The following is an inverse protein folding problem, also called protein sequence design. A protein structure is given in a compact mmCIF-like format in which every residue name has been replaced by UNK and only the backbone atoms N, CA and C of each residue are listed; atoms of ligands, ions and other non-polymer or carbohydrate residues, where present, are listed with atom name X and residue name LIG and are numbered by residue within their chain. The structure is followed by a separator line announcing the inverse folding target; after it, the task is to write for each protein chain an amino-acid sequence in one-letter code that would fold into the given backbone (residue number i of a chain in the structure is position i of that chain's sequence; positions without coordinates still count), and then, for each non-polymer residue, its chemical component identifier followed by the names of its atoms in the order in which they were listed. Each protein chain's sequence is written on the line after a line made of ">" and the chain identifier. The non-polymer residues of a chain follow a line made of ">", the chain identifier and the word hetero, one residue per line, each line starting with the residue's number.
data_IF_547329433896
#
_entry.id   IF_547329433896
#
_cell.length_a   1.000
_cell.length_b   1.000
_cell.length_c   1.000
_cell.angle_alpha   90.00
_cell.angle_beta   90.00
_cell.angle_gamma   90.00
#
_symmetry.space_group_name_H-M   'P 1'
#
loop_
_entity.id
_entity.type
_entity.pdbx_description
1 polymer ?
#
# COMPACT_ATOMS: atom_id res chain seq x y z
N UNK A 1 -24.72 -46.49 16.98
CA UNK A 1 -25.54 -45.25 16.53
C UNK A 1 -25.14 -43.94 17.23
N UNK A 2 -23.34 -43.81 17.36
CA UNK A 2 -23.92 -41.93 18.19
C UNK A 2 -22.10 -41.98 18.21
N UNK A 3 -21.79 -41.33 16.68
CA UNK A 3 -20.59 -40.45 16.57
C UNK A 3 -20.31 -39.73 15.40
N UNK A 4 -21.45 -40.05 14.60
CA UNK A 4 -21.14 -39.24 13.38
C UNK A 4 -21.53 -37.75 13.37
N UNK A 5 -22.24 -37.22 14.33
CA UNK A 5 -22.90 -35.78 14.83
C UNK A 5 -21.85 -34.72 15.08
N UNK A 6 -20.66 -35.81 15.84
CA UNK A 6 -19.35 -34.45 16.49
C UNK A 6 -18.54 -34.28 15.64
N UNK A 7 -18.53 -34.23 14.21
CA UNK A 7 -17.23 -34.48 13.03
C UNK A 7 -17.92 -33.62 12.34
N UNK A 8 -19.55 -33.03 12.15
CA UNK A 8 -19.96 -32.20 11.38
C UNK A 8 -20.13 -30.65 12.34
N UNK A 9 -19.96 -30.80 13.19
CA UNK A 9 -20.03 -29.46 14.16
C UNK A 9 -18.39 -28.72 14.24
N UNK A 10 -16.95 -29.76 14.00
CA UNK A 10 -16.08 -29.22 14.04
C UNK A 10 -15.65 -28.96 12.67
N UNK A 11 -16.11 -29.65 11.46
CA UNK A 11 -16.39 -29.29 9.99
C UNK A 11 -16.61 -28.00 9.71
N UNK A 12 -17.98 -27.84 10.33
CA UNK A 12 -18.66 -26.37 10.31
C UNK A 12 -18.27 -24.96 11.33
N UNK A 13 -17.38 -25.70 11.93
CA UNK A 13 -16.56 -25.03 12.69
C UNK A 13 -15.05 -24.01 12.30
N UNK A 14 -14.71 -25.16 11.54
CA UNK A 14 -13.35 -24.98 10.61
C UNK A 14 -13.78 -23.83 9.36
N UNK A 15 -15.11 -24.01 8.71
CA UNK A 15 -15.53 -23.74 7.47
C UNK A 15 -15.51 -21.94 7.87
N UNK A 16 -16.12 -21.64 9.17
CA UNK A 16 -16.31 -20.18 9.12
C UNK A 16 -15.31 -19.77 9.48
N UNK A 17 -14.08 -19.95 9.74
CA UNK A 17 -12.42 -19.45 10.30
C UNK A 17 -11.95 -19.02 8.44
N UNK A 18 -12.06 -19.35 7.58
CA UNK A 18 -11.64 -19.31 6.14
C UNK A 18 -11.75 -17.94 5.39
N UNK A 19 -12.65 -17.02 5.87
CA UNK A 19 -12.99 -15.87 4.76
C UNK A 19 -12.55 -14.59 5.51
N UNK A 20 -11.32 -14.35 5.50
CA UNK A 20 -10.94 -12.91 6.28
C UNK A 20 -9.85 -12.18 4.81
N UNK A 21 -10.44 -11.18 4.14
CA UNK A 21 -9.66 -10.30 3.23
C UNK A 21 -8.90 -9.83 4.36
N UNK A 22 -7.71 -9.72 3.92
CA UNK A 22 -6.17 -8.84 4.39
C UNK A 22 -6.59 -7.76 2.95
N UNK A 23 -6.92 -6.01 3.44
CA UNK A 23 -6.84 -5.03 2.66
C UNK A 23 -5.70 -5.20 3.25
N UNK A 24 -4.42 -4.94 2.44
CA UNK A 24 -3.14 -4.57 2.48
C UNK A 24 -3.15 -2.97 1.66
N UNK A 25 -3.26 -2.36 3.01
CA UNK A 25 -2.53 -0.84 2.38
C UNK A 25 -1.41 -0.47 2.15
N UNK A 26 -1.03 0.17 1.49
CA UNK A 26 0.24 -0.16 0.29
C UNK A 26 0.68 0.86 -0.10
N UNK A 27 1.70 1.44 -0.11
CA UNK A 27 2.45 3.41 -1.17
C UNK A 27 1.95 3.03 -2.07
N UNK A 28 0.92 3.81 -2.65
CA UNK A 28 0.28 4.12 -4.27
C UNK A 28 1.59 4.56 -5.23
N UNK A 29 1.43 3.74 -6.29
CA UNK A 29 0.31 3.01 -6.46
C UNK A 29 1.18 1.46 -6.81
N UNK A 30 1.98 1.32 -6.23
CA UNK A 30 3.18 0.27 -6.09
C UNK A 30 3.10 -0.14 -4.68
N UNK A 31 3.61 -1.83 -4.42
CA UNK A 31 3.67 -2.38 -3.29
C UNK A 31 5.24 -2.10 -2.45
N UNK A 32 5.78 -1.36 -3.46
CA UNK A 32 7.53 -1.18 -2.83
C UNK A 32 7.04 0.37 -2.51
N UNK A 33 7.27 0.90 -1.10
CA UNK A 33 7.42 2.41 -0.69
C UNK A 33 8.48 3.05 -0.85
N UNK A 34 8.01 4.53 -0.75
CA UNK A 34 9.12 4.88 -0.87
C UNK A 34 10.34 5.48 1.08
N UNK A 35 11.10 5.95 1.09
CA UNK A 35 11.29 6.25 3.03
C UNK A 35 11.29 7.71 3.24
N UNK A 36 10.72 8.59 1.73
CA UNK A 36 10.84 10.05 1.73
C UNK A 36 9.55 10.58 2.78
N UNK A 37 9.56 10.66 3.77
CA UNK A 37 8.09 11.60 4.73
C UNK A 37 7.87 13.04 3.67
N UNK A 38 6.70 13.73 3.73
CA UNK A 38 6.12 14.66 3.25
C UNK A 38 6.97 15.99 3.65
N UNK A 39 7.03 16.49 3.29
CA UNK A 39 8.14 17.78 3.68
C UNK A 39 6.83 18.16 5.26
N UNK A 40 7.96 18.96 6.08
CA UNK A 40 6.97 19.69 7.11
C UNK A 40 6.03 20.80 6.68
N UNK A 41 5.17 20.33 7.67
CA UNK A 41 4.28 21.50 7.35
C UNK A 41 3.61 21.11 6.01
N UNK A 42 3.66 20.45 5.34
CA UNK A 42 3.11 19.92 4.01
C UNK A 42 2.07 18.71 4.10
N UNK A 43 1.29 18.76 3.21
CA UNK A 43 0.25 17.57 3.50
C UNK A 43 -0.24 16.92 1.66
N UNK A 44 -0.30 15.80 1.96
CA UNK A 44 -1.07 14.71 0.57
C UNK A 44 -1.81 13.94 1.25
N UNK A 45 -2.81 13.92 -0.07
CA UNK A 45 -4.23 13.13 0.13
C UNK A 45 -4.66 12.53 -1.14
N UNK A 46 -4.82 11.50 -0.75
CA UNK A 46 -4.98 10.43 -1.89
C UNK A 46 -6.27 10.01 -2.07
N UNK A 47 -7.15 9.66 -3.39
CA UNK A 47 -8.52 9.29 -3.01
C UNK A 47 -8.40 8.06 -4.38
N UNK A 48 -8.31 6.86 -3.89
CA UNK A 48 -7.99 6.09 -4.54
C UNK A 48 -9.07 4.64 -4.68
N UNK A 49 -9.12 3.32 -5.81
CA UNK A 49 -9.36 2.10 -5.77
C UNK A 49 -8.06 1.28 -6.01
N UNK A 50 -8.16 -0.23 -5.29
CA UNK A 50 -7.11 -1.08 -5.77
C UNK A 50 -7.70 -2.22 -6.12
N UNK A 51 -7.36 -3.33 -6.03
CA UNK A 51 -8.26 -4.64 -6.22
C UNK A 51 -7.02 -5.55 -6.22
N UNK A 52 -6.92 -6.23 -5.08
CA UNK A 52 -6.70 -7.70 -5.06
C UNK A 52 -7.17 -9.13 -5.65
N UNK A 53 -6.66 -9.71 -6.55
CA UNK A 53 -7.40 -10.66 -6.70
C UNK A 53 -6.78 -11.97 -6.91
N UNK A 54 -6.93 -13.43 -5.84
CA UNK A 54 -6.41 -14.64 -6.20
C UNK A 54 -7.42 -15.89 -6.26
N UNK A 55 -6.89 -16.77 -6.46
CA UNK A 55 -7.69 -17.93 -7.30
C UNK A 55 -8.86 -18.68 -6.20
N UNK A 56 -9.31 -17.74 -5.15
CA UNK A 56 -10.19 -18.17 -3.94
C UNK A 56 -11.31 -16.47 -3.85
N UNK A 57 -10.73 -15.58 -3.96
CA UNK A 57 -11.32 -14.47 -3.97
C UNK A 57 -11.04 -13.07 -5.05
N UNK A 58 -11.63 -12.17 -4.91
CA UNK A 58 -11.51 -10.75 -5.30
C UNK A 58 -12.17 -9.92 -4.28
N UNK A 59 -10.73 -9.02 -3.91
CA UNK A 59 -10.98 -7.96 -2.94
C UNK A 59 -10.59 -6.43 -3.40
N UNK A 60 -11.46 -5.93 -3.90
CA UNK A 60 -11.64 -5.00 -4.67
C UNK A 60 -11.93 -3.87 -2.87
N UNK A 61 -10.96 -2.75 -3.11
CA UNK A 61 -10.85 -1.60 -1.96
C UNK A 61 -11.25 -0.39 -3.21
N UNK A 62 -11.98 0.39 -2.28
CA UNK A 62 -13.00 1.60 -3.19
C UNK A 62 -14.10 2.02 -2.99
N UNK A 63 -14.16 3.30 -2.87
CA UNK A 63 -13.20 4.28 -2.62
C UNK A 63 -12.35 4.03 -0.99
N UNK A 64 -10.96 4.15 -0.92
CA UNK A 64 -10.54 4.64 -0.16
C UNK A 64 -9.40 6.26 -0.02
N UNK A 65 -9.35 6.45 1.31
CA UNK A 65 -8.99 7.80 1.35
C UNK A 65 -7.84 7.99 2.40
N UNK A 66 -6.30 8.24 2.02
CA UNK A 66 -5.09 8.26 2.03
C UNK A 66 -5.03 9.71 2.74
N UNK A 67 -4.50 9.59 3.83
CA UNK A 67 -3.58 11.25 4.62
C UNK A 67 -2.83 11.20 5.08
N UNK A 68 -1.63 11.93 4.42
CA UNK A 68 -0.59 11.73 4.77
C UNK A 68 0.16 12.98 5.50
N UNK A 69 0.51 13.31 6.97
CA UNK A 69 1.18 15.06 6.96
C UNK A 69 2.32 15.03 7.78
N UNK A 70 3.28 15.64 7.20
CA UNK A 70 4.37 16.53 7.34
C UNK A 70 4.66 17.00 9.09
N UNK A 71 4.12 16.73 9.58
CA UNK A 71 4.32 16.67 11.44
C UNK A 71 5.56 17.39 11.94
N UNK A 72 6.70 16.63 11.23
CA UNK A 72 8.04 17.06 12.51
C UNK A 72 8.87 17.16 10.78
N UNK A 73 10.00 18.18 11.12
CA UNK A 73 11.27 17.58 10.37
C UNK A 73 11.63 15.93 10.12
N UNK A 74 11.58 15.53 8.98
CA UNK A 74 11.78 13.75 8.39
C UNK A 74 10.77 12.87 9.38
N UNK A 75 9.28 13.47 9.37
CA UNK A 75 8.45 12.52 10.14
C UNK A 75 6.98 13.06 9.52
N UNK A 76 6.37 11.92 9.13
CA UNK A 76 5.15 11.90 8.54
C UNK A 76 4.50 10.98 8.89
N UNK A 77 3.18 11.76 9.61
CA UNK A 77 2.22 11.22 9.91
C UNK A 77 1.39 10.10 8.54
N UNK A 78 0.54 9.48 8.98
CA UNK A 78 -0.16 8.65 8.00
C UNK A 78 -1.53 7.85 8.69
N UNK A 79 -2.52 7.76 7.62
CA UNK A 79 -3.76 7.04 7.55
C UNK A 79 -4.65 6.67 6.68
N UNK A 80 -5.14 5.67 6.48
CA UNK A 80 -6.18 4.93 5.66
C UNK A 80 -7.26 4.67 5.90
N UNK A 81 -8.29 5.20 5.16
CA UNK A 81 -9.62 4.66 5.35
C UNK A 81 -9.81 3.95 4.30
N UNK A 82 -9.97 2.72 4.38
CA UNK A 82 -10.79 2.17 3.08
C UNK A 82 -12.20 1.50 3.20
N UNK A 83 -13.10 1.85 2.33
CA UNK A 83 -14.10 1.04 1.94
C UNK A 83 -13.86 -0.03 1.40
N UNK A 84 -13.95 -1.60 1.58
CA UNK A 84 -13.92 -2.94 0.99
C UNK A 84 -15.10 -3.60 0.49
N UNK A 85 -14.78 -4.35 -0.24
CA UNK A 85 -15.63 -5.56 -0.41
C UNK A 85 -14.86 -7.05 -0.62
N UNK A 86 -15.87 -8.18 -0.24
CA UNK A 86 -15.30 -9.42 -0.81
C UNK A 86 -16.00 -9.82 -1.75
N UNK A 87 -15.10 -10.41 -2.45
CA UNK A 87 -16.17 -10.97 -3.86
C UNK A 87 -15.77 -12.59 -3.66
N UNK A 88 -16.18 -14.05 -3.45
CA UNK A 88 -15.79 -15.43 -3.37
C UNK A 88 -16.05 -15.46 -4.90
N UNK A 89 -15.51 -16.08 -5.41
CA UNK A 89 -14.91 -16.61 -6.70
C UNK A 89 -15.91 -18.08 -6.63
N UNK A 90 -15.67 -18.50 -5.84
CA UNK A 90 -16.70 -20.12 -5.78
C UNK A 90 -18.10 -19.46 -5.11
N UNK A 91 -18.98 -19.73 -6.00
CA UNK A 91 -20.87 -19.23 -5.70
C UNK A 91 -21.34 -20.98 -4.86
N UNK A 92 -20.71 -21.62 -4.25
CA UNK A 92 -21.02 -22.77 -3.86
C UNK A 92 -22.22 -22.65 -2.85
N UNK A 93 -23.48 -22.92 -2.81
CA UNK A 93 -24.42 -23.01 -1.95
C UNK A 93 -23.85 -22.53 -0.30
N UNK A 94 -22.74 -22.58 -0.18
CA UNK A 94 -22.43 -22.25 1.35
C UNK A 94 -21.19 -21.13 1.40
N UNK A 95 -21.16 -20.67 0.43
CA UNK A 95 -20.19 -19.60 -0.06
C UNK A 95 -20.52 -18.41 0.87
N UNK A 96 -19.40 -17.58 1.88
CA UNK A 96 -20.39 -16.42 2.25
C UNK A 96 -21.20 -15.17 1.63
N UNK A 97 -21.78 -14.70 1.72
CA UNK A 97 -22.41 -13.74 0.41
C UNK A 97 -21.65 -12.50 0.57
N UNK A 98 -21.45 -11.92 -0.82
CA UNK A 98 -20.80 -10.61 -1.21
C UNK A 98 -20.78 -9.53 0.34
N UNK A 99 -19.72 -8.88 0.64
CA UNK A 99 -19.81 -7.82 2.02
C UNK A 99 -19.47 -6.63 1.20
N UNK A 100 -19.40 -5.56 1.86
CA UNK A 100 -19.14 -4.34 1.48
C UNK A 100 -19.24 -3.66 2.53
N UNK A 101 -18.20 -2.70 2.64
CA UNK A 101 -18.10 -1.63 3.98
C UNK A 101 -17.13 -1.56 4.30
N UNK A 102 -16.91 -0.32 5.39
CA UNK A 102 -15.85 -0.47 6.22
C UNK A 102 -15.01 -1.20 6.81
N UNK A 103 -13.45 -0.88 5.85
CA UNK A 103 -12.18 -1.89 5.95
C UNK A 103 -11.82 -1.81 7.45
N UNK A 104 -10.80 -2.14 7.57
CA UNK A 104 -10.09 -1.52 8.65
C UNK A 104 -8.90 -0.85 8.42
N UNK A 105 -8.94 0.38 9.32
CA UNK A 105 -8.06 1.18 9.30
C UNK A 105 -6.74 1.67 9.40
N UNK A 106 -5.50 2.10 8.66
CA UNK A 106 -4.31 1.81 8.52
C UNK A 106 -3.78 3.06 9.65
N UNK A 107 -2.77 3.66 9.98
CA UNK A 107 -2.15 4.28 10.69
C UNK A 107 -1.03 4.09 10.76
N UNK A 108 0.05 5.19 10.59
CA UNK A 108 1.55 4.84 10.37
C UNK A 108 1.93 6.10 10.61
N UNK A 109 3.75 6.10 10.89
CA UNK A 109 5.02 6.60 11.11
C UNK A 109 5.88 6.85 9.95
N UNK A 110 5.98 7.56 8.79
CA UNK A 110 7.29 7.09 7.74
C UNK A 110 8.12 8.34 8.92
N UNK A 111 9.49 7.35 8.81
CA UNK A 111 10.89 8.00 9.35
C UNK A 111 11.60 8.59 8.74
N UNK A 112 12.15 9.53 8.13
CA UNK A 112 13.62 9.70 7.23
C UNK A 112 14.95 8.97 8.40
N UNK A 113 15.55 8.40 8.17
CA UNK A 113 16.89 7.93 9.66
C UNK A 113 17.79 8.17 8.75
N UNK A 114 17.90 8.51 7.56
CA UNK A 114 19.32 8.82 6.78
C UNK A 114 18.87 9.46 5.62
N UNK A 115 18.80 10.86 5.21
CA UNK A 115 18.75 11.16 4.10
C UNK A 115 20.02 11.23 2.93
N UNK A 116 19.37 11.54 1.55
CA UNK A 116 20.08 11.01 0.35
C UNK A 116 21.10 12.29 0.45
N UNK A 117 22.11 11.91 -0.39
CA UNK A 117 23.30 12.64 -0.78
C UNK A 117 23.99 11.52 -2.37
N UNK A 118 24.76 12.50 -3.13
CA UNK A 118 25.63 12.05 -3.42
C UNK A 118 25.83 10.48 -3.49
N UNK A 119 26.50 10.37 -2.26
CA UNK A 119 27.35 9.02 -2.09
C UNK A 119 26.54 8.36 -1.43
N UNK A 120 25.26 8.53 -0.79
CA UNK A 120 24.58 7.52 -0.35
C UNK A 120 22.64 7.60 -0.82
N UNK A 121 22.09 6.49 -0.10
CA UNK A 121 20.70 6.66 -0.63
C UNK A 121 20.14 7.63 0.68
N UNK A 122 19.09 7.64 0.53
CA UNK A 122 17.81 8.03 1.66
C UNK A 122 17.55 6.45 2.10
N UNK A 123 17.65 6.48 3.08
CA UNK A 123 16.80 5.29 4.47
C UNK A 123 15.75 5.46 5.09
N UNK A 124 14.93 4.63 5.28
CA UNK A 124 13.79 5.44 5.97
C UNK A 124 12.94 3.75 6.89
N UNK A 125 12.24 4.04 7.79
CA UNK A 125 11.25 2.63 8.41
C UNK A 125 9.71 3.58 8.53
N UNK A 126 8.54 2.73 8.20
CA UNK A 126 7.39 2.97 7.97
C UNK A 126 6.48 1.72 9.07
N UNK A 127 6.79 1.69 10.16
CA UNK A 127 5.63 1.33 10.99
C UNK A 127 4.07 1.84 10.47
N UNK A 128 3.21 0.65 10.80
CA UNK A 128 1.97 0.80 10.35
C UNK A 128 1.34 -0.03 11.22
N UNK A 129 0.15 0.32 11.48
CA UNK A 129 -0.65 -0.05 12.16
C UNK A 129 -2.16 -0.66 11.33
N UNK A 130 -2.61 -1.99 11.49
CA UNK A 130 -4.10 -2.04 10.60
C UNK A 130 -4.96 -1.82 12.32
N UNK A 131 -6.00 -1.12 12.37
CA UNK A 131 -6.45 -0.99 13.41
C UNK A 131 -8.42 -2.04 13.48
N UNK A 132 -8.94 -2.83 13.95
CA UNK A 132 -10.08 -3.48 13.65
C UNK A 132 -11.22 -2.92 13.82
N UNK A 133 -11.12 -2.15 12.99
CA UNK A 133 -12.77 -1.23 12.23
C UNK A 133 -13.43 -1.39 11.53
N UNK A 134 -12.80 -2.22 10.64
CA UNK A 134 -13.83 -3.04 9.64
C UNK A 134 -14.30 -4.45 10.60
N UNK A 135 -15.75 -4.79 9.73
CA UNK A 135 -16.36 -5.79 10.10
C UNK A 135 -15.99 -7.05 10.61
N UNK A 136 -15.26 -7.69 11.76
CA UNK A 136 -15.05 -9.01 11.48
C UNK A 136 -15.61 -10.12 11.17
N UNK A 137 -17.23 -9.78 11.53
CA UNK A 137 -18.08 -10.80 10.80
C UNK A 137 -18.83 -11.14 9.52
N UNK A 138 -18.24 -10.17 8.57
CA UNK A 138 -18.31 -9.85 7.55
C UNK A 138 -17.20 -10.21 6.89
N UNK A 139 -16.03 -10.50 6.73
CA UNK A 139 -14.95 -10.46 6.58
C UNK A 139 -14.03 -9.08 5.90
N UNK A 140 -15.03 -8.02 6.57
CA UNK A 140 -14.24 -6.92 5.83
C UNK A 140 -13.18 -6.91 6.78
N UNK A 141 -12.54 -7.03 8.08
CA UNK A 141 -11.22 -6.83 9.09
C UNK A 141 -11.24 -7.55 9.48
N UNK A 142 -9.78 -7.95 10.00
CA UNK A 142 -9.50 -8.97 10.60
C UNK A 142 -9.53 -9.34 12.37
N UNK A 143 -10.14 -8.04 13.20
CA UNK A 143 -10.87 -8.20 14.11
C UNK A 143 -9.27 -8.17 14.84
N UNK A 144 -8.50 -7.50 14.89
CA UNK A 144 -7.50 -7.77 15.52
C UNK A 144 -6.53 -6.67 15.14
N UNK A 145 -5.64 -6.05 16.31
CA UNK A 145 -4.60 -5.21 15.62
C UNK A 145 -3.22 -6.00 14.47
N UNK A 146 -2.88 -5.53 13.65
CA UNK A 146 -1.70 -6.24 12.93
C UNK A 146 -0.63 -5.16 12.37
N UNK A 147 0.56 -5.40 12.33
CA UNK A 147 1.65 -4.51 11.98
C UNK A 147 2.01 -4.64 11.31
N UNK A 148 2.89 -3.16 10.29
CA UNK A 148 3.64 -3.55 9.05
C UNK A 148 5.59 -2.96 9.55
N UNK A 149 5.93 -3.58 9.47
CA UNK A 149 7.35 -2.92 10.21
C UNK A 149 8.60 -3.22 8.64
N UNK A 150 8.66 -1.94 7.62
CA UNK A 150 9.19 -1.97 6.89
C UNK A 150 10.51 -1.07 7.01
N UNK A 151 11.36 -1.86 6.41
CA UNK A 151 12.62 -0.79 6.14
C UNK A 151 12.81 -0.42 4.61
N UNK A 152 13.31 1.01 4.34
CA UNK A 152 12.84 1.53 2.75
C UNK A 152 13.92 2.27 2.21
N UNK A 153 14.65 2.27 1.25
CA UNK A 153 15.77 3.02 0.58
C UNK A 153 15.22 3.57 -0.72
N UNK A 154 15.90 4.65 -0.83
CA UNK A 154 15.69 5.84 -2.20
C UNK A 154 17.14 5.62 -3.01
N UNK A 155 17.50 5.81 -3.78
CA UNK A 155 18.13 6.15 -4.52
C UNK A 155 18.32 7.13 -5.83
N UNK A 156 18.19 8.77 -6.36
CA UNK A 156 17.77 9.13 -7.19
C UNK A 156 19.36 9.31 -8.69
N UNK A 157 19.26 8.81 -9.29
CA UNK A 157 20.34 8.86 -10.20
C UNK A 157 19.94 9.36 -11.86
N UNK A 158 19.98 10.64 -11.93
CA UNK A 158 19.65 11.60 -13.45
C UNK A 158 17.90 11.09 -13.59
N UNK A 159 17.26 10.85 -14.12
CA UNK A 159 15.98 10.96 -14.40
C UNK A 159 15.44 9.45 -14.23
N UNK A 160 16.62 8.51 -13.49
CA UNK A 160 15.67 7.63 -12.36
C UNK A 160 15.95 7.43 -11.09
N UNK A 161 14.79 6.82 -10.50
CA UNK A 161 14.69 7.16 -9.25
C UNK A 161 14.82 5.13 -8.86
N UNK A 162 15.60 4.84 -8.19
CA UNK A 162 15.43 2.99 -7.11
C UNK A 162 14.65 3.21 -6.46
N UNK A 163 13.58 2.62 -5.64
CA UNK A 163 12.99 1.99 -4.35
C UNK A 163 13.38 0.77 -3.96
N UNK A 164 13.86 0.48 -2.98
CA UNK A 164 13.33 -0.65 -3.06
C UNK A 164 13.51 -1.29 -0.84
N UNK A 165 13.53 -2.38 -0.51
CA UNK A 165 13.39 -2.41 0.93
C UNK A 165 12.73 -4.12 1.31
N UNK A 166 12.63 -3.99 2.42
CA UNK A 166 12.15 -5.26 2.77
C UNK A 166 11.16 -4.58 4.41
N UNK A 167 10.32 -5.59 5.08
CA UNK A 167 9.72 -5.63 5.78
C UNK A 167 8.97 -6.78 6.33
N UNK A 168 8.60 -6.40 7.88
CA UNK A 168 7.87 -7.89 8.28
C UNK A 168 6.30 -7.80 8.60
N UNK A 169 5.59 -8.83 8.23
CA UNK A 169 4.20 -8.57 8.93
C UNK A 169 4.06 -9.00 10.04
N UNK A 170 3.63 -8.54 11.33
CA UNK A 170 3.06 -9.28 12.26
C UNK A 170 1.76 -9.49 13.00
N UNK A 171 0.96 -10.62 12.37
CA UNK A 171 0.16 -10.92 12.95
C UNK A 171 -0.28 -11.42 14.45
N UNK A 172 -1.57 -10.53 15.08
CA UNK A 172 -1.98 -10.84 16.27
C UNK A 172 -3.20 -11.92 16.27
N UNK A 173 -3.60 -11.88 15.24
CA UNK A 173 -4.69 -13.32 15.21
C UNK A 173 -3.98 -14.43 15.25
N UNK A 174 -4.28 -15.93 15.52
CA UNK A 174 -4.61 -16.79 15.80
C UNK A 174 -4.91 -17.29 14.37
N UNK A 175 -3.94 -18.40 13.93
CA UNK A 175 -4.17 -18.88 12.54
C UNK A 175 -2.86 -18.45 11.36
N UNK A 176 -2.67 -17.27 11.75
CA UNK A 176 -1.93 -16.32 10.71
C UNK A 176 -0.24 -15.93 11.63
N UNK A 177 0.10 -16.52 10.31
CA UNK A 177 2.07 -16.36 10.34
C UNK A 177 2.06 -14.82 10.45
N UNK A 178 3.08 -14.50 11.19
CA UNK A 178 4.40 -13.56 10.90
C UNK A 178 5.22 -13.47 9.16
N UNK A 179 4.80 -13.01 8.53
CA UNK A 179 5.45 -13.40 7.42
C UNK A 179 6.68 -11.98 6.52
N UNK A 180 7.60 -12.27 6.02
CA UNK A 180 8.68 -10.90 5.60
C UNK A 180 7.78 -10.97 4.06
N UNK A 181 7.89 -9.39 3.65
CA UNK A 181 7.94 -8.75 2.29
C UNK A 181 9.40 -8.31 1.74
N UNK A 182 8.95 -7.70 0.54
CA UNK A 182 9.69 -6.86 -0.38
C UNK A 182 9.92 -6.84 -1.79
N UNK A 183 10.79 -5.56 -2.17
CA UNK A 183 10.61 -5.25 -3.04
C UNK A 183 11.40 -4.59 -4.08
N UNK A 184 11.48 -4.28 -5.13
CA UNK A 184 12.21 -3.14 -5.89
C UNK A 184 11.29 -2.60 -6.76
N UNK A 185 11.46 -1.69 -7.02
CA UNK A 185 10.64 -0.67 -7.74
C UNK A 185 11.55 1.16 -8.49
N UNK A 186 11.53 0.43 -9.98
CA UNK A 186 12.55 1.51 -10.97
C UNK A 186 11.73 2.33 -11.20
N UNK A 187 11.59 3.66 -11.42
CA UNK A 187 10.92 4.82 -11.80
C UNK A 187 11.69 5.58 -12.57
N UNK A 188 11.24 6.47 -13.85
CA UNK A 188 11.91 7.17 -14.91
C UNK A 188 11.18 8.42 -15.23
N UNK A 189 11.68 9.47 -15.42
CA UNK A 189 10.97 10.39 -15.44
C UNK A 189 10.76 10.58 -16.96
N UNK A 190 9.87 11.01 -18.09
CA UNK A 190 9.94 11.21 -19.13
C UNK A 190 8.99 12.79 -19.53
N UNK A 191 9.93 13.55 -19.47
CA UNK A 191 9.28 15.08 -19.42
C UNK A 191 9.25 15.53 -18.19
N UNK A 192 8.26 16.83 -18.28
CA UNK A 192 7.48 17.04 -17.01
C UNK A 192 6.32 16.24 -16.44
N UNK A 193 5.82 15.37 -17.33
CA UNK A 193 4.37 15.03 -16.81
C UNK A 193 4.19 13.42 -16.55
N UNK A 194 5.30 12.94 -17.51
CA UNK A 194 5.02 11.72 -17.10
C UNK A 194 6.42 10.63 -16.12
N UNK A 195 5.88 9.89 -15.40
CA UNK A 195 7.49 9.19 -14.67
C UNK A 195 6.51 7.85 -14.85
N UNK A 196 7.17 6.42 -15.21
CA UNK A 196 6.98 5.50 -15.87
C UNK A 196 7.62 4.51 -14.68
N UNK A 197 7.07 3.51 -14.15
CA UNK A 197 7.38 2.52 -13.01
C UNK A 197 7.32 1.13 -13.57
N UNK A 198 8.43 0.04 -13.42
CA UNK A 198 7.95 -1.42 -13.24
C UNK A 198 8.87 -1.48 -11.71
N UNK A 199 7.77 -2.74 -11.23
CA UNK A 199 8.48 -3.44 -9.71
C UNK A 199 8.08 -4.70 -9.58
N UNK A 200 9.37 -5.18 -9.24
CA UNK A 200 9.35 -6.68 -8.34
C UNK A 200 8.90 -6.59 -6.77
N UNK A 201 7.73 -6.96 -6.85
CA UNK A 201 7.68 -7.75 -5.41
C UNK A 201 7.21 -9.05 -4.76
N UNK A 202 7.92 -9.32 -3.70
CA UNK A 202 7.63 -10.62 -2.97
C UNK A 202 6.98 -10.97 -1.43
N UNK A 203 6.26 -11.03 -1.37
CA UNK A 203 5.73 -11.82 0.02
C UNK A 203 5.53 -13.34 0.41
N UNK A 204 5.85 -13.71 1.74
CA UNK A 204 5.42 -14.67 1.81
C UNK A 204 4.55 -15.00 2.55
N UNK A 205 3.48 -16.43 2.53
CA UNK A 205 2.00 -16.78 2.80
C UNK A 205 2.36 -16.16 4.06
N UNK A 206 0.76 -16.20 4.41
CA UNK A 206 0.67 -15.80 5.75
C UNK A 206 0.27 -17.17 6.33
N UNK A 207 0.05 -18.34 6.43
CA UNK A 207 -0.23 -19.30 7.17
C UNK A 207 -1.05 -20.36 6.13
N UNK A 208 -0.90 -21.53 6.34
CA UNK A 208 -1.42 -23.01 5.23
C UNK A 208 -2.93 -22.93 5.32
N UNK A 209 -3.63 -21.81 6.17
CA UNK A 209 -5.41 -22.56 6.14
C UNK A 209 -5.99 -21.47 5.55
N UNK A 210 -5.45 -19.99 5.38
CA UNK A 210 -6.06 -19.09 5.16
C UNK A 210 -6.02 -18.43 2.99
N UNK A 211 -6.82 -17.84 2.53
CA UNK A 211 -6.62 -17.76 1.19
C UNK A 211 -5.84 -16.51 1.14
N UNK A 212 -4.77 -16.38 0.18
CA UNK A 212 -3.40 -16.33 0.03
C UNK A 212 -2.51 -16.30 0.92
N UNK A 213 -2.26 -17.86 0.89
CA UNK A 213 -1.81 -18.15 2.23
C UNK A 213 -0.30 -18.87 1.88
N UNK A 214 0.44 -18.39 -0.07
CA UNK A 214 1.04 -19.27 -0.54
C UNK A 214 2.26 -17.60 -0.90
N UNK A 215 3.35 -18.16 -1.11
CA UNK A 215 4.19 -17.08 -1.31
C UNK A 215 4.29 -16.85 -2.71
N UNK A 216 4.14 -15.43 -3.11
CA UNK A 216 4.24 -15.30 -4.76
C UNK A 216 4.99 -14.35 -4.60
N UNK A 217 5.98 -13.94 -5.70
CA UNK A 217 6.83 -13.05 -6.56
C UNK A 217 5.61 -12.39 -7.71
N UNK A 218 5.00 -10.68 -7.48
CA UNK A 218 4.55 -10.41 -8.39
C UNK A 218 5.76 -9.68 -9.38
N UNK A 219 4.78 -9.37 -10.87
CA UNK A 219 5.53 -7.76 -11.75
C UNK A 219 4.65 -6.93 -12.00
N UNK A 220 4.60 -5.93 -11.24
CA UNK A 220 4.07 -4.87 -11.60
C UNK A 220 4.51 -3.89 -12.50
N UNK A 221 3.93 -3.24 -12.74
CA UNK A 221 4.00 -1.49 -14.38
C UNK A 221 3.04 -0.87 -14.07
N UNK A 222 3.68 0.32 -14.53
CA UNK A 222 2.26 1.61 -13.83
C UNK A 222 3.23 3.35 -14.08
N UNK A 223 1.87 3.98 -14.39
CA UNK A 223 2.83 5.13 -14.00
C UNK A 223 2.51 6.36 -12.79
N UNK A 224 2.88 7.84 -12.61
CA UNK A 224 2.75 8.68 -12.49
C UNK A 224 2.14 9.53 -13.54
N UNK A 225 0.97 10.50 -14.02
CA UNK A 225 0.80 11.33 -14.24
C UNK A 225 0.55 12.76 -13.57
N UNK A 226 1.93 13.96 -13.73
CA UNK A 226 1.85 15.07 -13.26
C UNK A 226 0.95 16.11 -13.91
N UNK A 227 -0.62 16.52 -13.50
CA UNK A 227 -1.48 17.85 -14.39
C UNK A 227 -0.19 18.69 -14.18
N UNK A 228 -0.91 19.53 -15.19
CA UNK A 228 -0.70 21.04 -15.12
C UNK A 228 -0.52 21.75 -14.18
N UNK A 229 -1.68 20.93 -13.08
CA UNK A 229 -2.15 21.87 -12.15
C UNK A 229 -1.12 21.64 -11.31
N UNK A 230 -0.07 22.49 -10.45
CA UNK A 230 0.80 22.10 -9.28
C UNK A 230 0.12 21.15 -8.44
N UNK A 231 0.54 20.20 -7.65
CA UNK A 231 0.14 19.13 -6.49
C UNK A 231 -0.85 18.16 -6.77
N UNK A 232 -1.22 18.10 -8.00
CA UNK A 232 -2.09 16.83 -8.91
C UNK A 232 -1.36 15.98 -9.37
N UNK A 233 -1.66 14.70 -9.27
CA UNK A 233 -1.31 13.52 -9.98
C UNK A 233 -2.74 12.63 -10.50
N UNK A 234 -2.17 11.67 -11.41
CA UNK A 234 -2.68 10.20 -11.63
C UNK A 234 -1.91 9.06 -11.43
N UNK A 235 -1.92 8.23 -10.61
CA UNK A 235 -1.59 7.27 -10.28
C UNK A 235 -2.16 5.51 -11.10
N UNK A 236 -1.37 4.86 -11.57
CA UNK A 236 -1.71 3.51 -12.04
C UNK A 236 -0.92 2.66 -11.91
N UNK A 237 -1.40 1.25 -11.43
CA UNK A 237 -0.46 -0.16 -11.51
C UNK A 237 -1.07 -1.11 -11.86
N UNK A 238 -0.58 -2.13 -12.64
CA UNK A 238 -1.46 -3.03 -12.75
C UNK A 238 0.23 -3.97 -12.71
N UNK A 239 -0.21 -5.33 -11.86
CA UNK A 239 0.63 -6.28 -12.03
C UNK A 239 0.17 -7.72 -11.95
N UNK A 240 0.59 -8.97 -12.08
CA UNK A 240 0.70 -10.35 -11.64
C UNK A 240 1.60 -10.95 -11.22
N UNK A 241 1.40 -12.20 -10.65
CA UNK A 241 2.29 -13.05 -10.13
C UNK A 241 3.10 -13.83 -10.98
N UNK A 242 4.15 -14.01 -11.17
CA UNK A 242 4.81 -14.51 -12.12
C UNK A 242 5.52 -15.99 -11.41
N UNK A 243 5.63 -15.84 -10.22
CA UNK A 243 6.45 -17.42 -9.53
C UNK A 243 5.19 -17.37 -8.05
N UNK A 244 5.18 -18.21 -7.61
CA UNK A 244 4.14 -18.87 -6.58
C UNK A 244 2.84 -18.98 -6.37
N UNK A 245 1.73 -18.50 -5.97
CA UNK A 245 0.06 -18.48 -5.88
C UNK A 245 -0.29 -17.25 -6.94
N UNK A 246 -1.18 -17.84 -7.86
CA UNK A 246 -1.99 -17.06 -9.00
C UNK A 246 -2.13 -15.70 -8.11
N UNK A 247 -1.96 -14.39 -8.39
CA UNK A 247 -2.00 -13.32 -7.57
C UNK A 247 -2.40 -12.39 -9.10
N UNK A 248 -2.92 -11.47 -8.84
CA UNK A 248 -3.29 -9.84 -10.12
C UNK A 248 -3.41 -9.09 -8.92
N UNK A 249 -2.49 -7.41 -9.43
CA UNK A 249 -2.88 -6.36 -8.33
C UNK A 249 -3.00 -5.27 -9.62
N UNK A 250 -4.21 -3.99 -8.92
CA UNK A 250 -4.78 -3.25 -9.23
C UNK A 250 -4.77 -2.07 -8.64
N UNK A 251 -4.15 -0.95 -8.86
CA UNK A 251 -4.40 0.08 -8.23
C UNK A 251 -4.82 1.87 -9.38
N UNK A 252 -5.38 2.68 -9.09
CA UNK A 252 -5.77 3.27 -9.62
C UNK A 252 -6.30 4.59 -8.64
N UNK A 253 -5.84 5.36 -8.75
CA UNK A 253 -5.44 7.14 -7.52
C UNK A 253 -5.34 8.36 -8.25
N UNK A 254 -6.24 9.25 -7.40
CA UNK A 254 -5.61 10.59 -7.83
C UNK A 254 -4.92 11.19 -6.28
N UNK A 255 -4.18 11.91 -6.49
CA UNK A 255 -3.16 12.59 -5.74
C UNK A 255 -3.12 14.04 -5.49
N UNK A 256 -3.16 14.55 -4.51
CA UNK A 256 -3.10 15.87 -4.44
C UNK A 256 -2.18 16.26 -3.00
N UNK A 257 -1.01 16.94 -3.49
CA UNK A 257 -0.41 17.83 -2.01
C UNK A 257 -0.58 19.15 -2.09
N UNK A 258 -0.11 19.84 -1.23
CA UNK A 258 -0.25 21.08 -0.20
C UNK A 258 0.73 21.42 0.70
N UNK A 259 0.84 22.59 1.20
CA UNK A 259 1.53 23.28 2.12
C UNK A 259 2.17 24.34 2.10
N UNK A 260 3.67 24.58 2.51
CA UNK A 260 4.22 25.53 2.71
C UNK A 260 5.56 25.58 1.76
N UNK A 261 5.28 26.09 0.74
CA UNK A 261 6.72 26.08 -0.34
C UNK A 261 7.66 26.14 0.15
N UNK A 262 8.61 25.13 -0.34
CA UNK A 262 10.17 24.82 0.27
C UNK A 262 11.17 26.26 0.12
N UNK A 263 11.67 27.36 1.05
CA UNK A 263 12.19 28.34 0.95
C UNK A 263 13.04 28.42 -0.54
N UNK A 264 13.56 27.27 -0.51
CA UNK A 264 14.59 27.21 -1.94
C UNK A 264 13.87 27.76 -3.39
N UNK A 265 12.67 27.58 -3.47
CA UNK A 265 11.74 27.84 -4.31
C UNK A 265 11.15 29.54 -4.78
N UNK A 266 11.71 30.21 -3.35
CA UNK A 266 11.09 31.49 -2.97
C UNK A 266 12.36 32.36 -3.58
N UNK A 267 13.58 31.58 -3.38
CA UNK A 267 14.85 32.43 -3.62
C UNK A 267 14.75 31.94 -5.27
N UNK A 268 14.38 31.09 -5.86
CA UNK A 268 14.88 31.17 -7.41
C UNK A 268 13.37 32.45 -8.14
N UNK A 269 12.36 32.30 -7.98
CA UNK A 269 11.18 32.55 -8.21
C UNK A 269 11.71 34.19 -8.06
N UNK A 270 12.10 34.88 -6.95
CA UNK A 270 12.70 36.16 -6.81
C UNK A 270 14.05 36.32 -7.40
N UNK A 271 14.59 35.85 -7.86
CA UNK A 271 15.98 35.73 -8.34
C UNK A 271 15.60 36.00 -10.02
N UNK A 272 14.38 35.23 -10.20
CA UNK A 272 14.58 35.18 -11.72
C UNK A 272 13.35 37.20 -12.47
N UNK A 273 12.33 37.15 -11.13
CA UNK A 273 11.64 38.50 -11.36
C UNK A 273 12.64 39.64 -11.26
N UNK A 274 13.66 39.77 -10.14
CA UNK A 274 14.87 40.57 -10.58
C UNK A 274 15.58 40.84 -11.50
N UNK A 275 15.69 39.51 -12.38
CA UNK A 275 16.47 39.49 -13.73
C UNK A 275 15.41 40.14 -14.78
N UNK A 276 14.34 39.96 -15.03
CA UNK A 276 13.49 40.31 -15.81
C UNK A 276 13.10 42.05 -16.02
N UNK A 277 13.09 42.63 -14.40
CA UNK A 277 12.77 44.14 -14.07
C UNK A 277 14.09 44.94 -14.67
N UNK A 278 14.97 44.94 -15.22
CA UNK A 278 16.40 45.29 -15.43
C UNK A 278 16.94 45.41 -16.96
N UNK A 279 15.45 44.57 -17.52
CA UNK A 279 15.63 45.27 -19.08
C UNK A 279 14.68 46.18 -19.64
#
# INVERSE_FOLDING_TARGET
>A
MRSTRFSFIWVLLALNVCLMAHVRAQGPPFQTDDPVPVDFQNYEFYVFGAVSSAPTEVDPVGPAFEFNWGALPRVQLHAVLPFTAIVPRDQASDAPPDAYGLGDMEVGVKLALLLENPKRPQIGIFPMFELPTGSYTKGLGVGKVWYKVPLWMQKNIGPWTLDGGAGVVLNSQSGYDNYPYGGFLLKRKFGERWELAAEVFQHAGEGPDIPYTHSATLVDSGFYYHFKKKGYQLLFSYGHSVHGEAEHFGYLGLYKTWGKEKADDKTAADGMMSRQGMR
#
